data_IF_479754123673
#
_entry.id   IF_479754123673
#
_cell.length_a   1.000
_cell.length_b   1.000
_cell.length_c   1.000
_cell.angle_alpha   90.00
_cell.angle_beta   90.00
_cell.angle_gamma   90.00
#
_symmetry.space_group_name_H-M   'P 1'
#
loop_
_entity.id
_entity.type
_entity.pdbx_description
1 polymer ?
#
# COMPACT_ATOMS: atom_id res chain seq x y z
N UNK A 1 9.51 -6.39 -15.15
CA UNK A 1 8.92 -6.14 -13.60
C UNK A 1 8.48 -7.16 -13.12
N UNK A 2 8.75 -8.02 -12.01
CA UNK A 2 7.80 -8.97 -11.71
C UNK A 2 7.75 -8.79 -10.36
N UNK A 3 6.24 -8.33 -10.06
CA UNK A 3 5.53 -8.23 -9.10
C UNK A 3 4.88 -9.59 -8.94
N UNK A 4 4.63 -10.18 -7.73
CA UNK A 4 4.00 -11.25 -8.15
C UNK A 4 2.62 -10.35 -6.68
N UNK A 5 1.38 -10.83 -7.91
CA UNK A 5 0.13 -10.05 -7.54
C UNK A 5 -0.93 -10.99 -6.59
N UNK A 6 -0.53 -12.55 -6.47
CA UNK A 6 -1.31 -13.77 -6.38
C UNK A 6 -1.97 -13.34 -4.97
N UNK A 7 -0.41 -12.51 -4.14
CA UNK A 7 -0.91 -11.82 -2.77
C UNK A 7 -1.15 -10.91 -2.71
N UNK A 8 -2.04 -10.28 -3.36
CA UNK A 8 -2.65 -9.00 -3.53
C UNK A 8 -3.78 -8.91 -3.05
N UNK A 9 -5.12 -8.06 -2.50
CA UNK A 9 -6.28 -7.71 -2.94
C UNK A 9 -7.01 -8.00 -3.88
N UNK A 10 -8.06 -8.72 -4.54
CA UNK A 10 -8.23 -9.10 -5.44
C UNK A 10 -9.01 -8.00 -6.03
N UNK A 11 -9.81 -6.73 -5.24
CA UNK A 11 -10.16 -5.50 -5.76
C UNK A 11 -9.86 -4.59 -4.35
N UNK A 12 -10.12 -3.25 -4.74
CA UNK A 12 -9.53 -2.38 -3.71
C UNK A 12 -9.10 -0.94 -4.01
N UNK A 13 -8.11 -0.15 -3.63
CA UNK A 13 -7.64 0.85 -3.99
C UNK A 13 -6.44 0.62 -4.42
N UNK A 14 -5.45 1.60 -5.45
CA UNK A 14 -4.53 0.94 -5.49
C UNK A 14 -3.72 2.73 -5.16
N UNK A 15 -3.03 2.95 -4.72
CA UNK A 15 -1.71 4.30 -4.65
C UNK A 15 -0.45 3.34 -4.87
N UNK A 16 -0.15 4.23 -6.33
CA UNK A 16 1.03 3.65 -6.97
C UNK A 16 1.67 5.51 -7.15
N UNK A 17 3.36 5.08 -6.79
CA UNK A 17 3.98 6.17 -6.61
C UNK A 17 5.24 5.97 -8.32
N UNK A 18 4.95 6.81 -9.28
CA UNK A 18 5.99 6.97 -9.94
C UNK A 18 6.95 8.10 -10.06
N UNK A 19 8.21 7.87 -10.68
CA UNK A 19 9.13 8.99 -10.66
C UNK A 19 8.23 10.04 -11.26
N UNK A 20 7.37 10.02 -11.78
CA UNK A 20 6.87 11.84 -12.48
C UNK A 20 5.38 11.66 -12.05
N UNK A 21 4.59 11.12 -11.34
CA UNK A 21 3.49 11.03 -11.29
C UNK A 21 3.16 9.97 -10.00
N UNK A 22 1.60 10.35 -9.20
CA UNK A 22 0.90 9.32 -8.88
C UNK A 22 -0.58 8.64 -8.74
N UNK A 23 -0.29 7.47 -9.36
CA UNK A 23 -1.86 7.04 -9.21
C UNK A 23 -2.58 6.49 -8.33
N UNK A 24 -3.98 7.06 -7.92
CA UNK A 24 -4.71 6.56 -6.92
C UNK A 24 -6.10 6.51 -7.32
N UNK A 25 -6.83 5.19 -7.75
CA UNK A 25 -7.87 4.54 -8.18
C UNK A 25 -8.11 3.39 -7.49
N UNK A 26 -9.61 3.40 -7.32
CA UNK A 26 -9.93 1.94 -7.40
C UNK A 26 -9.82 0.85 -8.54
N UNK A 27 -9.69 -0.36 -8.21
CA UNK A 27 -9.36 -1.65 -8.50
C UNK A 27 -10.20 -2.84 -8.77
N UNK A 28 -10.06 -3.58 -9.80
CA UNK A 28 -11.16 -5.05 -10.02
C UNK A 28 -9.93 -5.77 -10.33
N UNK A 29 -9.64 -7.31 -10.14
CA UNK A 29 -8.96 -8.01 -10.32
C UNK A 29 -8.38 -8.06 -11.98
N UNK A 30 -9.69 -8.34 -12.93
CA UNK A 30 -9.97 -8.78 -14.28
C UNK A 30 -9.31 -7.14 -14.76
N UNK A 31 -8.45 -6.19 -14.02
CA UNK A 31 -7.69 -4.93 -14.82
C UNK A 31 -6.54 -4.84 -14.25
N UNK A 32 -5.90 -5.91 -13.38
CA UNK A 32 -4.31 -6.37 -13.12
C UNK A 32 -3.98 -7.08 -13.97
N UNK A 33 -4.61 -8.07 -14.45
CA UNK A 33 -3.75 -9.09 -15.16
C UNK A 33 -3.70 -8.73 -17.15
N UNK A 34 -4.92 -7.65 -17.64
CA UNK A 34 -5.27 -7.73 -18.85
C UNK A 34 -4.13 -6.28 -19.43
N UNK A 35 -3.81 -5.33 -18.75
CA UNK A 35 -3.76 -3.99 -18.68
C UNK A 35 -2.24 -3.65 -17.76
N UNK A 36 -0.72 -3.95 -18.19
CA UNK A 36 -0.14 -2.94 -17.99
C UNK A 36 -0.67 -1.48 -17.35
N UNK A 37 -1.78 -0.96 -17.41
CA UNK A 37 -2.28 0.58 -17.54
C UNK A 37 -2.52 0.92 -15.90
N UNK A 38 -2.68 -0.12 -15.26
CA UNK A 38 -2.75 0.60 -13.82
C UNK A 38 -1.36 1.07 -13.27
N UNK A 39 -0.57 0.35 -13.71
CA UNK A 39 1.03 0.31 -13.61
C UNK A 39 1.80 1.51 -14.86
N UNK A 40 1.30 1.93 -15.30
CA UNK A 40 1.34 2.90 -16.81
C UNK A 40 1.69 1.88 -17.95
N UNK A 41 1.83 2.61 -18.87
CA UNK A 41 2.82 1.98 -19.91
C UNK A 41 4.34 2.46 -19.66
N UNK A 42 4.92 1.26 -20.23
CA UNK A 42 6.04 0.64 -19.52
C UNK A 42 7.29 1.72 -19.47
N UNK A 43 6.76 3.03 -19.53
CA UNK A 43 7.75 4.05 -19.36
C UNK A 43 8.23 4.93 -18.31
N UNK A 44 7.22 4.57 -17.64
CA UNK A 44 7.24 5.18 -16.25
C UNK A 44 7.44 4.53 -14.70
N UNK A 45 8.92 4.52 -14.87
CA UNK A 45 9.26 3.90 -13.49
C UNK A 45 8.54 3.98 -12.16
N UNK A 46 7.85 2.76 -11.70
CA UNK A 46 7.43 2.63 -10.37
C UNK A 46 8.23 2.55 -9.72
N UNK A 47 7.74 3.09 -8.45
CA UNK A 47 9.03 3.16 -7.36
C UNK A 47 8.35 2.27 -6.13
N UNK A 48 6.85 2.54 -5.59
CA UNK A 48 6.34 2.25 -4.50
C UNK A 48 4.70 2.05 -5.76
N UNK A 49 4.18 1.06 -4.53
CA UNK A 49 2.94 0.16 -5.14
C UNK A 49 2.33 -0.22 -3.61
N UNK A 50 0.98 0.36 -3.45
CA UNK A 50 0.34 0.10 -2.44
C UNK A 50 -1.27 -0.39 -3.31
N UNK A 51 -1.48 -1.70 -2.86
CA UNK A 51 -3.05 -2.02 -3.11
C UNK A 51 -3.62 -2.85 -1.83
N UNK A 52 -4.62 -1.78 -1.77
CA UNK A 52 -5.33 -2.64 -0.41
C UNK A 52 -7.33 -2.10 -0.49
N UNK A 53 -7.14 -3.25 0.49
CA UNK A 53 -8.77 -3.20 0.61
C UNK A 53 -9.24 -2.61 2.17
N UNK A 54 -10.66 -3.37 2.54
CA UNK A 54 -11.12 -3.24 4.11
C UNK A 54 -10.01 -3.78 5.13
N UNK A 55 -9.30 -5.46 4.48
CA UNK A 55 -8.58 -6.55 5.30
C UNK A 55 -7.40 -6.30 5.23
N UNK A 56 -6.71 -5.92 4.05
CA UNK A 56 -5.61 -6.23 3.77
C UNK A 56 -4.57 -5.05 2.65
N UNK A 57 -3.20 -5.02 3.34
CA UNK A 57 -2.51 -4.15 1.96
C UNK A 57 -1.19 -5.30 1.33
N UNK A 58 -1.42 -5.32 0.22
CA UNK A 58 -0.08 -5.69 -0.13
C UNK A 58 0.92 -4.34 -1.04
N UNK A 59 1.98 -4.13 -0.11
CA UNK A 59 2.94 -3.33 -0.82
C UNK A 59 4.39 -3.85 -1.54
N UNK A 60 4.47 -3.05 -2.74
CA UNK A 60 6.13 -3.00 -3.15
C UNK A 60 6.64 -2.27 -3.40
N UNK A 61 8.02 -2.48 -3.03
CA UNK A 61 8.79 -0.95 -3.05
C UNK A 61 10.08 -1.51 -3.96
N UNK A 62 10.51 -0.52 -5.14
CA UNK A 62 11.33 -0.71 -5.46
C UNK A 62 12.79 -0.60 -5.11
N UNK A 63 13.59 -1.85 -4.55
CA UNK A 63 14.90 -1.62 -4.29
C UNK A 63 15.84 -0.87 -4.84
N UNK A 64 16.63 0.16 -4.18
CA UNK A 64 17.62 1.00 -5.02
C UNK A 64 18.95 -0.17 -5.49
N UNK A 65 19.17 -0.96 -4.84
CA UNK A 65 20.12 -1.83 -4.70
C UNK A 65 19.79 -3.56 -5.50
N UNK A 66 18.85 -4.13 -5.33
CA UNK A 66 18.33 -5.11 -6.07
C UNK A 66 17.01 -5.06 -7.64
N UNK A 67 16.74 -3.54 -8.06
CA UNK A 67 16.24 -3.36 -9.22
C UNK A 67 14.85 -4.22 -8.74
N UNK A 68 14.58 -4.98 -7.75
CA UNK A 68 13.29 -5.92 -7.41
C UNK A 68 12.32 -5.36 -6.46
N UNK A 69 11.00 -5.65 -6.92
CA UNK A 69 9.91 -5.00 -5.23
C UNK A 69 10.02 -6.12 -4.30
N UNK A 70 10.04 -5.55 -3.28
CA UNK A 70 9.92 -6.32 -1.99
C UNK A 70 8.42 -6.35 -1.06
N UNK A 71 8.16 -7.25 -1.09
CA UNK A 71 6.39 -7.10 0.03
C UNK A 71 6.97 -7.07 0.54
N UNK A 72 6.52 -5.66 1.39
CA UNK A 72 6.25 -5.64 2.29
C UNK A 72 5.54 -6.45 3.33
N UNK A 73 5.98 -7.06 4.15
CA UNK A 73 4.96 -8.21 5.31
C UNK A 73 5.35 -6.94 6.60
N UNK A 74 4.32 -6.23 6.91
CA UNK A 74 4.31 -5.49 8.00
C UNK A 74 4.44 -6.30 8.94
N UNK A 75 5.44 -7.22 9.66
CA UNK A 75 4.58 -8.31 10.89
C UNK A 75 4.48 -7.74 12.41
N UNK A 76 2.94 -7.58 11.87
CA UNK A 76 1.91 -7.49 13.34
C UNK A 76 2.86 -8.49 14.30
N UNK A 77 2.84 -8.00 15.38
CA UNK A 77 2.73 -8.53 17.12
C UNK A 77 1.96 -8.21 17.39
N UNK A 78 1.19 -9.31 18.56
CA UNK A 78 0.21 -9.20 19.77
C UNK A 78 0.57 -7.92 20.49
N UNK A 79 1.80 -7.42 20.78
CA UNK A 79 2.37 -6.88 21.59
C UNK A 79 2.74 -5.35 21.20
N UNK A 80 1.85 -4.76 19.77
CA UNK A 80 2.06 -3.26 19.42
C UNK A 80 0.84 -3.00 19.80
N UNK A 81 1.16 -1.03 19.98
CA UNK A 81 -0.37 -0.60 20.29
C UNK A 81 -0.76 -0.20 18.79
N UNK A 82 -2.30 -0.43 18.23
CA UNK A 82 -2.33 -0.18 17.13
C UNK A 82 -2.84 1.58 17.33
N UNK A 83 -2.81 2.49 16.30
CA UNK A 83 -2.88 3.61 16.23
C UNK A 83 -3.66 3.59 14.85
N UNK A 84 -4.89 4.04 14.70
CA UNK A 84 -5.61 4.16 13.59
C UNK A 84 -6.82 5.79 13.29
N UNK A 85 -6.06 6.28 12.20
CA UNK A 85 -6.19 7.26 11.29
C UNK A 85 -7.12 7.25 10.57
N UNK A 86 -8.11 8.55 10.18
CA UNK A 86 -9.19 7.90 8.93
C UNK A 86 -8.64 9.32 8.42
N UNK A 87 -8.12 9.07 7.09
CA UNK A 87 -8.23 10.76 5.85
C UNK A 87 -9.12 10.45 4.78
N UNK A 88 -9.71 12.03 4.75
CA UNK A 88 -10.06 12.04 3.88
C UNK A 88 -9.49 12.35 2.55
N UNK A 89 -9.80 12.07 1.77
CA UNK A 89 -8.90 12.48 0.67
C UNK A 89 -9.73 13.51 -0.72
N UNK A 90 -9.38 14.88 -0.67
CA UNK A 90 -9.89 15.69 -0.83
C UNK A 90 -10.34 15.74 -2.52
N UNK A 91 -10.10 14.62 -3.66
CA UNK A 91 -10.24 15.37 -4.85
C UNK A 91 -10.23 14.92 -5.86
N UNK A 92 -10.21 13.20 -6.20
CA UNK A 92 -10.26 12.49 -7.14
C UNK A 92 -10.89 11.23 -7.23
N UNK A 93 -11.25 10.64 -5.83
CA UNK A 93 -11.93 9.67 -5.58
C UNK A 93 -13.01 9.36 -4.06
N UNK A 94 -13.89 9.26 -4.48
CA UNK A 94 -14.93 9.13 -2.99
C UNK A 94 -14.17 7.92 -2.20
N UNK A 95 -13.27 8.62 -1.31
CA UNK A 95 -13.05 7.27 0.05
C UNK A 95 -12.44 7.71 0.87
N UNK A 96 -12.43 7.33 1.70
CA UNK A 96 -11.63 7.46 3.12
C UNK A 96 -10.61 6.55 3.23
N UNK A 97 -9.29 6.93 3.45
CA UNK A 97 -8.79 5.51 3.75
C UNK A 97 -8.13 5.67 5.42
N UNK A 98 -8.19 4.46 5.80
CA UNK A 98 -7.80 4.09 7.38
C UNK A 98 -6.17 4.05 7.35
N UNK A 99 -5.16 4.47 8.06
CA UNK A 99 -4.16 4.70 8.35
C UNK A 99 -4.08 4.29 9.32
N UNK A 100 -3.13 2.86 9.79
CA UNK A 100 -3.32 2.16 10.88
C UNK A 100 -1.69 1.56 11.24
N UNK A 101 -1.68 2.87 11.85
CA UNK A 101 0.19 2.37 13.06
C UNK A 101 0.32 1.62 13.57
N UNK A 102 1.23 0.89 13.93
CA UNK A 102 1.61 -0.50 14.84
C UNK A 102 3.00 0.69 15.54
N UNK A 103 2.72 0.20 16.90
CA UNK A 103 3.62 1.22 17.42
C UNK A 103 4.38 0.63 18.46
N UNK A 104 5.33 0.16 19.04
CA UNK A 104 6.14 -0.86 20.39
C UNK A 104 7.06 0.62 21.23
N UNK A 105 7.06 -0.38 22.48
CA UNK A 105 8.17 0.81 23.42
C UNK A 105 9.23 -0.36 23.96
N UNK A 106 10.25 0.26 23.85
CA UNK A 106 11.13 -0.43 24.37
C UNK A 106 11.32 -0.10 26.12
N UNK A 107 12.03 -1.22 26.76
CA UNK A 107 12.05 -0.70 28.49
C UNK A 107 12.10 0.40 29.16
N UNK A 108 12.68 1.36 28.11
CA UNK A 108 13.17 3.08 28.25
C UNK A 108 11.52 3.48 27.98
N UNK A 109 10.18 3.15 27.71
CA UNK A 109 9.12 3.62 26.91
C UNK A 109 9.62 4.79 25.73
N UNK A 110 10.55 4.08 24.99
CA UNK A 110 10.84 4.81 23.66
C UNK A 110 10.01 4.23 22.96
N UNK A 111 9.11 4.92 22.00
CA UNK A 111 8.23 4.58 21.02
C UNK A 111 8.97 4.41 20.14
N UNK A 112 8.94 3.05 19.03
CA UNK A 112 9.47 2.81 17.68
C UNK A 112 7.97 2.70 17.07
N UNK A 113 8.20 2.91 15.75
CA UNK A 113 7.12 2.61 14.66
C UNK A 113 7.81 1.91 14.07
N UNK A 114 7.11 0.76 13.89
CA UNK A 114 6.93 -0.87 13.19
C UNK A 114 6.97 -0.61 11.87
N UNK A 115 5.82 0.49 11.61
CA UNK A 115 5.65 0.75 10.36
C UNK A 115 3.77 1.05 9.97
N UNK A 116 3.19 0.96 8.76
CA UNK A 116 1.54 1.62 8.68
C UNK A 116 1.31 0.73 7.96
N UNK A 117 -0.60 0.13 8.04
CA UNK A 117 -0.87 -0.21 7.03
C UNK A 117 -1.72 0.52 6.37
N UNK A 118 -2.43 0.48 4.99
CA UNK A 118 -3.44 1.14 4.29
C UNK A 118 -4.51 0.08 4.60
N UNK A 119 -5.85 1.05 4.99
CA UNK A 119 -7.28 -0.18 4.55
C UNK A 119 -8.00 1.24 3.60
N UNK A 120 -9.17 0.49 2.99
CA UNK A 120 -9.82 1.57 2.25
C UNK A 120 -11.31 1.23 3.12
N UNK A 121 -12.37 2.08 3.52
CA UNK A 121 -12.90 2.48 3.86
C UNK A 121 -13.86 2.65 2.87
N UNK A 122 -14.48 1.47 2.58
CA UNK A 122 -16.30 1.57 1.71
C UNK A 122 -17.12 2.55 2.44
N UNK A 123 -17.85 3.32 1.47
CA UNK A 123 -19.18 4.13 2.38
C UNK A 123 -20.48 3.46 1.63
#
# INVERSE_FOLDING_TARGET
MLINFDKAPKEGVVLAYFRNCVKFQIYKDNQLEKDGKILGEDKEELLELHMFDENMEFRAVKSRSQKKYIPNDVLYNDNQDKIEEVILLEQKTPGKIRVVNYLSYDEYGMAKIAGYQLRWIRE
#
